data_IF_366265935244
#
_entry.id   IF_366265935244
#
_cell.length_a   1.000
_cell.length_b   1.000
_cell.length_c   1.000
_cell.angle_alpha   90.00
_cell.angle_beta   90.00
_cell.angle_gamma   90.00
#
_symmetry.space_group_name_H-M   'P 1'
#
loop_
_entity.id
_entity.type
_entity.pdbx_description
1 polymer ?
#
# COMPACT_ATOMS: atom_id res chain seq x y z
N UNK A 1 -12.12 14.47 2.71
CA UNK A 1 -10.90 14.72 3.06
C UNK A 1 -10.80 13.66 2.69
N UNK A 2 -9.66 13.63 1.96
CA UNK A 2 -8.88 11.86 2.22
C UNK A 2 -8.79 11.39 3.30
N UNK A 3 -8.90 10.78 3.55
CA UNK A 3 -8.48 10.21 5.28
C UNK A 3 -6.98 9.71 5.22
N UNK A 4 -6.79 10.63 6.64
CA UNK A 4 -5.23 10.61 6.63
C UNK A 4 -4.53 9.63 6.91
N UNK A 5 -2.90 9.33 5.95
CA UNK A 5 -2.42 8.02 5.61
C UNK A 5 -1.88 7.34 6.99
N UNK A 6 -1.62 6.33 7.65
CA UNK A 6 -1.09 6.11 8.66
C UNK A 6 0.15 5.88 8.39
N UNK A 7 1.18 6.50 9.30
CA UNK A 7 2.95 6.20 8.59
C UNK A 7 3.37 5.08 9.25
N UNK A 8 3.67 4.40 8.40
CA UNK A 8 4.21 3.18 8.64
C UNK A 8 5.89 3.37 9.50
N UNK A 9 6.14 2.82 10.60
CA UNK A 9 7.11 2.65 11.25
C UNK A 9 8.28 2.28 10.70
N UNK A 10 9.28 2.45 10.73
CA UNK A 10 10.60 1.78 9.65
C UNK A 10 11.69 1.10 10.87
N UNK A 11 11.26 1.16 12.11
CA UNK A 11 12.16 0.49 12.82
C UNK A 11 11.32 -0.70 13.26
N UNK A 12 10.40 -0.91 12.63
CA UNK A 12 9.02 -2.42 13.26
C UNK A 12 9.24 -2.36 14.91
N UNK A 13 9.27 -1.02 15.29
CA UNK A 13 8.95 -1.58 17.27
C UNK A 13 8.54 -2.06 17.58
N UNK A 14 6.98 -2.05 16.94
CA UNK A 14 5.71 -2.92 17.38
C UNK A 14 4.93 -3.36 16.19
N UNK A 15 5.04 -4.25 15.49
CA UNK A 15 4.73 -4.96 13.91
C UNK A 15 3.44 -5.48 14.33
N UNK A 16 3.00 -6.44 15.40
CA UNK A 16 1.72 -7.17 15.76
C UNK A 16 1.04 -5.79 15.91
N UNK A 17 0.66 -4.93 16.78
CA UNK A 17 0.14 -3.73 17.43
C UNK A 17 0.04 -3.01 15.94
N UNK A 18 0.97 -2.32 15.23
CA UNK A 18 0.78 -1.58 14.24
C UNK A 18 -0.17 -2.44 13.32
N UNK A 19 0.10 -4.14 12.54
CA UNK A 19 -0.69 -4.84 11.94
C UNK A 19 -2.35 -4.36 12.24
N UNK A 20 -2.48 -4.58 13.73
CA UNK A 20 -4.05 -4.51 14.22
C UNK A 20 -4.27 -3.23 13.79
N UNK A 21 -3.40 -2.04 13.95
CA UNK A 21 -4.39 -0.75 13.76
C UNK A 21 -4.34 -0.90 12.16
N UNK A 22 -3.80 -1.47 11.56
CA UNK A 22 -3.98 -1.41 10.33
C UNK A 22 -5.25 -1.83 9.75
N UNK A 23 -5.76 -3.07 10.41
CA UNK A 23 -7.02 -3.63 10.43
C UNK A 23 -8.51 -3.02 10.83
N UNK A 24 -8.14 -2.26 11.62
CA UNK A 24 -9.21 -1.28 12.48
C UNK A 24 -9.35 0.12 11.14
N UNK A 25 -8.41 0.77 9.96
CA UNK A 25 -8.58 1.69 9.45
C UNK A 25 -9.12 1.39 8.30
N UNK A 26 -9.69 -0.03 7.56
CA UNK A 26 -9.68 -0.16 6.16
C UNK A 26 -11.19 0.46 5.95
N UNK A 27 -10.57 1.16 4.50
CA UNK A 27 -11.58 1.69 3.55
C UNK A 27 -11.88 0.66 2.66
N UNK A 28 -13.33 0.52 1.97
CA UNK A 28 -13.89 -0.21 1.00
C UNK A 28 -13.50 0.80 -0.02
N UNK A 29 -12.90 -0.02 -1.16
CA UNK A 29 -12.63 0.65 -2.29
C UNK A 29 -14.04 -0.12 -2.72
N UNK A 30 -15.05 0.42 -3.42
CA UNK A 30 -16.40 -0.08 -4.37
C UNK A 30 -15.18 0.10 -5.50
N UNK A 31 -14.63 -0.89 -6.23
CA UNK A 31 -14.57 -1.32 -7.60
C UNK A 31 -15.78 -1.01 -8.44
N UNK A 32 -15.94 -0.65 -9.98
CA UNK A 32 -17.54 -0.89 -9.89
C UNK A 32 -17.54 -2.28 -10.66
N UNK A 33 -18.53 -3.16 -9.84
CA UNK A 33 -18.59 -4.63 -10.03
C UNK A 33 -18.43 -5.79 -9.51
N UNK A 34 -17.30 -5.47 -8.39
CA UNK A 34 -16.82 -6.21 -7.06
C UNK A 34 -16.97 -6.21 -5.98
N UNK A 35 -16.69 -7.09 -5.27
CA UNK A 35 -17.07 -7.25 -3.73
C UNK A 35 -16.08 -6.04 -2.86
N UNK A 36 -15.95 -5.47 -1.60
CA UNK A 36 -15.24 -4.65 -1.28
C UNK A 36 -13.59 -4.91 -0.96
N UNK A 37 -12.64 -4.05 -1.09
CA UNK A 37 -11.36 -4.49 -1.00
C UNK A 37 -11.08 -3.70 0.05
N UNK A 38 -10.67 -4.78 1.01
CA UNK A 38 -10.40 -3.62 2.63
C UNK A 38 -8.46 -3.55 2.17
N UNK A 39 -8.65 -2.17 2.55
CA UNK A 39 -7.40 -1.86 2.15
C UNK A 39 -6.84 -0.14 2.93
N UNK A 40 -5.94 0.10 3.56
CA UNK A 40 -6.16 1.16 4.72
C UNK A 40 -4.52 1.97 3.61
N UNK A 41 -4.99 3.14 3.52
CA UNK A 41 -3.68 3.85 2.98
C UNK A 41 -2.73 4.70 4.02
N UNK A 42 -1.29 4.29 3.53
CA UNK A 42 -0.29 4.30 4.53
C UNK A 42 0.55 5.42 3.96
N UNK A 43 1.73 6.08 3.95
CA UNK A 43 2.49 6.55 3.87
C UNK A 43 3.65 5.83 4.38
N UNK A 44 4.87 4.97 3.51
CA UNK A 44 6.28 4.58 3.58
C UNK A 44 7.15 5.64 4.04
N UNK A 45 8.58 5.60 4.29
CA UNK A 45 9.50 6.19 4.93
C UNK A 45 9.96 7.12 3.35
N UNK A 46 10.20 8.33 3.36
CA UNK A 46 10.78 8.62 2.04
C UNK A 46 9.08 9.77 1.97
N UNK A 47 8.15 9.40 2.30
CA UNK A 47 6.80 10.17 2.19
C UNK A 47 5.92 9.17 0.95
N UNK A 48 5.92 8.71 1.04
CA UNK A 48 5.29 7.76 -0.75
C UNK A 48 4.15 7.17 0.40
N UNK A 49 3.30 7.77 -0.39
CA UNK A 49 1.69 7.33 -0.10
C UNK A 49 1.63 6.48 -0.94
N UNK A 50 0.31 5.23 -0.32
CA UNK A 50 0.77 3.93 -0.74
C UNK A 50 -0.86 3.37 -0.13
N UNK A 51 -1.29 2.22 -0.63
CA UNK A 51 -2.27 1.36 -0.24
C UNK A 51 -1.44 -0.11 0.90
N UNK A 52 -2.17 -0.39 1.70
CA UNK A 52 -1.86 -1.55 2.59
C UNK A 52 -2.93 -2.08 2.47
N UNK A 53 -2.58 -3.35 1.38
CA UNK A 53 -3.91 -4.67 1.69
C UNK A 53 -3.77 -5.14 3.45
N UNK A 54 -4.99 -5.63 4.16
CA UNK A 54 -5.07 -5.86 5.47
C UNK A 54 -5.76 -7.47 5.69
N UNK A 55 -6.23 -7.20 4.49
CA UNK A 55 -6.55 -9.19 4.90
C UNK A 55 -5.81 -9.96 3.56
N UNK A 56 -6.30 -11.22 4.30
CA UNK A 56 -5.54 -12.23 3.34
C UNK A 56 -6.00 -12.28 1.96
N UNK A 57 -7.67 -12.56 1.69
CA UNK A 57 -7.87 -12.45 0.79
C UNK A 57 -7.87 -12.01 -0.48
N UNK A 58 -8.11 -10.58 0.34
CA UNK A 58 -7.84 -9.33 -0.71
C UNK A 58 -6.12 -9.15 -1.06
N UNK A 59 -5.20 -9.63 -0.47
CA UNK A 59 -3.88 -9.62 -1.22
C UNK A 59 -3.61 -10.64 -1.51
N UNK A 60 -4.07 -12.00 -2.12
CA UNK A 60 -4.11 -13.24 -2.82
C UNK A 60 -5.03 -12.89 -3.40
N UNK A 61 -6.79 -12.01 -3.95
CA UNK A 61 -7.05 -11.62 -5.49
C UNK A 61 -5.65 -10.87 -6.10
N UNK A 62 -5.09 -9.58 -5.38
CA UNK A 62 -4.27 -8.77 -5.61
C UNK A 62 -3.15 -9.26 -6.47
N UNK A 63 -2.35 -10.36 -5.32
CA UNK A 63 -1.22 -10.64 -6.38
C UNK A 63 -1.55 -11.65 -7.45
N UNK A 64 -2.82 -12.18 -7.76
CA UNK A 64 -3.01 -12.63 -8.97
C UNK A 64 -3.75 -12.15 -10.30
N UNK A 65 -4.03 -10.81 -10.09
CA UNK A 65 -4.70 -10.27 -10.78
C UNK A 65 -3.56 -9.19 -11.86
N UNK A 66 -3.90 -9.33 -13.51
CA UNK A 66 -2.96 -9.40 -14.15
C UNK A 66 -2.91 -7.41 -14.44
N UNK A 67 -3.88 -6.97 -13.87
CA UNK A 67 -3.69 -5.00 -13.85
C UNK A 67 -3.04 -5.43 -12.47
N UNK A 68 -2.38 -5.82 -11.44
CA UNK A 68 -1.65 -5.56 -10.74
C UNK A 68 0.04 -5.73 -11.19
N UNK A 69 0.76 -4.67 -11.26
CA UNK A 69 1.92 -5.11 -12.14
C UNK A 69 2.94 -5.02 -11.12
N UNK A 70 3.99 -5.82 -10.85
CA UNK A 70 5.43 -6.04 -9.82
C UNK A 70 6.60 -5.22 -10.69
N UNK A 71 6.61 -4.47 -11.92
CA UNK A 71 7.32 -3.67 -12.48
C UNK A 71 7.03 -2.30 -12.43
N UNK A 72 7.67 -1.90 -11.45
CA UNK A 72 8.06 -0.37 -11.35
C UNK A 72 8.09 0.56 -12.23
N UNK A 73 9.01 -0.21 -13.27
CA UNK A 73 9.69 1.02 -14.95
C UNK A 73 8.51 0.75 -15.86
N UNK A 74 7.08 0.38 -15.64
CA UNK A 74 6.03 0.00 -16.60
C UNK A 74 5.27 0.81 -16.24
N UNK A 75 4.85 1.13 -14.19
CA UNK A 75 3.39 1.35 -14.19
C UNK A 75 3.53 2.33 -12.54
N UNK A 76 4.72 2.19 -12.49
CA UNK A 76 4.94 4.01 -11.42
C UNK A 76 5.55 4.56 -11.79
N UNK A 77 5.25 5.63 -12.29
CA UNK A 77 5.40 6.93 -12.30
C UNK A 77 6.12 7.83 -11.93
N UNK A 78 6.38 7.82 -10.60
CA UNK A 78 7.16 8.83 -9.48
C UNK A 78 8.25 7.36 -9.96
N UNK A 79 8.52 6.48 -9.58
CA UNK A 79 9.71 5.38 -10.00
C UNK A 79 10.16 5.73 -11.50
N UNK A 80 9.44 6.44 -12.53
CA UNK A 80 10.17 6.31 -13.89
C UNK A 80 10.74 8.03 -14.09
N UNK A 81 9.93 8.83 -13.13
CA UNK A 81 10.70 9.72 -13.16
C UNK A 81 11.87 10.16 -11.79
N UNK A 82 12.47 9.24 -11.63
CA UNK A 82 12.98 9.14 -10.89
C UNK A 82 12.84 9.77 -9.53
N UNK A 83 12.07 10.24 -8.79
CA UNK A 83 11.84 10.87 -7.47
C UNK A 83 12.32 10.10 -6.46
N UNK A 84 12.13 8.54 -6.45
CA UNK A 84 12.63 7.82 -5.70
C UNK A 84 14.29 6.82 -5.54
N UNK A 85 15.24 7.78 -6.30
CA UNK A 85 16.36 6.60 -7.23
C UNK A 85 17.46 6.65 -6.10
N UNK A 86 16.99 8.01 -5.51
CA UNK A 86 18.12 7.89 -3.81
C UNK A 86 17.46 8.08 -2.93
N UNK A 87 16.36 6.77 -2.70
CA UNK A 87 16.34 5.98 -1.31
C UNK A 87 16.48 4.76 -1.14
N UNK A 88 15.66 4.23 -0.01
CA UNK A 88 15.88 2.74 0.56
C UNK A 88 15.38 2.13 -0.60
N UNK A 89 14.66 2.63 -1.30
CA UNK A 89 13.74 1.34 -2.71
C UNK A 89 14.90 0.70 -3.46
N UNK A 90 16.01 1.50 -3.84
CA UNK A 90 17.13 0.95 -4.36
C UNK A 90 18.60 0.30 -4.38
N UNK A 91 17.78 -0.51 -2.68
CA UNK A 91 18.88 -0.78 -2.29
C UNK A 91 18.89 -2.38 -2.43
#
# INVERSE_FOLDING_TARGET
>A
MPDQPYVIDPAGADLHGEADRLRELPRSLNGTGGAPIAVAPIELPGGIRAWAPTQYEVLKQLLADDRVSKDPNQHWPAWIDGKYRDSWINL
#
